data_IF_028290657607
#
_entry.id   IF_028290657607
#
_cell.length_a   1.000
_cell.length_b   1.000
_cell.length_c   1.000
_cell.angle_alpha   90.00
_cell.angle_beta   90.00
_cell.angle_gamma   90.00
#
_symmetry.space_group_name_H-M   'P 1'
#
loop_
_entity.id
_entity.type
_entity.pdbx_description
1 polymer ?
#
# COMPACT_ATOMS: atom_id res chain seq x y z
N UNK A 1 11.86 -13.67 -17.08
CA UNK A 1 11.37 -12.51 -17.06
C UNK A 1 9.88 -11.74 -15.94
N UNK A 2 8.72 -12.49 -16.93
CA UNK A 2 7.82 -11.98 -15.84
C UNK A 2 7.29 -12.15 -14.98
N UNK A 3 7.58 -13.53 -14.78
CA UNK A 3 7.37 -14.51 -13.03
C UNK A 3 9.03 -14.09 -12.32
N UNK A 4 10.02 -13.46 -12.85
CA UNK A 4 10.75 -12.68 -11.55
C UNK A 4 9.97 -11.08 -11.72
N UNK A 5 10.15 -10.66 -12.08
CA UNK A 5 9.69 -9.66 -11.88
C UNK A 5 7.89 -9.57 -11.99
N UNK A 6 7.57 -10.24 -11.68
CA UNK A 6 5.75 -11.05 -10.36
C UNK A 6 6.00 -11.05 -9.17
N UNK A 7 6.97 -11.56 -8.86
CA UNK A 7 7.12 -11.56 -7.47
C UNK A 7 7.97 -10.10 -6.80
N UNK A 8 8.91 -9.93 -7.25
CA UNK A 8 9.45 -8.11 -7.17
C UNK A 8 8.05 -7.52 -7.01
N UNK A 9 7.16 -7.30 -7.90
CA UNK A 9 6.01 -6.70 -7.95
C UNK A 9 5.27 -6.63 -6.56
N UNK A 10 5.04 -7.78 -6.05
CA UNK A 10 4.42 -8.21 -5.22
C UNK A 10 5.36 -7.70 -4.14
N UNK A 11 6.37 -8.23 -3.95
CA UNK A 11 7.25 -7.63 -2.70
C UNK A 11 7.09 -5.88 -2.52
N UNK A 12 7.48 -5.40 -3.68
CA UNK A 12 7.20 -3.92 -3.52
C UNK A 12 5.87 -3.55 -3.40
N UNK A 13 5.39 -4.13 -3.77
CA UNK A 13 3.41 -3.71 -3.21
C UNK A 13 3.25 -3.95 -1.68
N UNK A 14 3.88 -5.29 -1.18
CA UNK A 14 3.34 -5.33 0.31
C UNK A 14 4.89 -4.33 1.15
N UNK A 15 6.14 -4.08 0.35
CA UNK A 15 6.92 -3.06 1.29
C UNK A 15 6.25 -1.72 1.93
N UNK A 16 5.36 -1.32 0.54
CA UNK A 16 4.93 -0.40 0.51
C UNK A 16 3.81 0.06 1.32
N UNK A 17 2.57 -1.43 1.12
CA UNK A 17 1.74 -1.35 1.93
C UNK A 17 2.01 -1.38 3.27
N UNK A 18 2.73 -2.18 3.88
CA UNK A 18 3.31 -2.38 5.35
C UNK A 18 4.28 -0.93 5.57
N UNK A 19 4.64 -0.22 4.81
CA UNK A 19 5.31 1.40 5.14
C UNK A 19 3.93 2.40 5.43
N UNK A 20 2.63 2.17 4.81
CA UNK A 20 1.78 3.25 4.63
C UNK A 20 0.76 2.85 5.64
N UNK A 21 1.02 1.40 6.08
CA UNK A 21 0.13 0.99 6.93
C UNK A 21 1.05 1.23 8.66
N UNK A 22 2.25 1.36 8.40
CA UNK A 22 2.73 1.86 9.87
C UNK A 22 3.09 3.02 9.45
N UNK A 23 3.06 4.28 8.89
CA UNK A 23 2.75 5.60 8.98
C UNK A 23 0.91 5.98 9.42
N UNK A 24 0.35 5.14 8.86
CA UNK A 24 -0.82 5.45 9.54
C UNK A 24 -1.62 4.89 11.16
N UNK A 25 -0.49 4.33 11.71
CA UNK A 25 -0.38 3.57 13.26
C UNK A 25 0.50 3.89 13.95
N UNK A 26 1.95 4.77 13.70
CA UNK A 26 3.11 5.37 14.38
C UNK A 26 2.52 6.15 15.55
N UNK A 27 1.72 7.09 14.16
CA UNK A 27 2.00 9.35 14.64
C UNK A 27 0.46 8.59 15.30
N UNK A 28 -0.51 8.11 14.78
CA UNK A 28 -1.82 7.97 15.95
C UNK A 28 -1.59 7.15 16.92
N UNK A 29 -1.22 8.15 18.10
CA UNK A 29 -1.29 7.45 19.39
C UNK A 29 -2.65 6.97 19.99
N UNK A 30 -4.05 7.54 18.97
CA UNK A 30 -5.08 7.04 19.33
C UNK A 30 -6.26 7.46 18.06
N UNK A 31 -6.93 6.40 17.79
CA UNK A 31 -8.09 7.00 17.91
C UNK A 31 -9.41 5.82 18.90
N UNK A 32 -9.97 6.82 20.38
CA UNK A 32 -10.84 5.72 20.87
C UNK A 32 -11.74 4.98 20.25
N UNK A 33 -12.35 5.18 18.48
CA UNK A 33 -12.53 4.22 18.46
C UNK A 33 -12.63 3.95 16.69
N UNK A 34 -11.13 4.09 16.72
CA UNK A 34 -10.56 3.61 15.56
C UNK A 34 -9.93 1.78 15.01
N UNK A 35 -10.60 0.90 14.71
CA UNK A 35 -10.05 -0.46 14.75
C UNK A 35 -8.86 -0.49 13.82
N UNK A 36 -8.26 -1.29 14.27
CA UNK A 36 -7.15 -2.22 13.69
C UNK A 36 -7.58 -2.34 11.83
N UNK A 37 -8.82 -3.18 11.81
CA UNK A 37 -8.93 -3.62 10.56
C UNK A 37 -9.48 -2.13 9.61
N UNK A 38 -10.12 -1.42 10.26
CA UNK A 38 -10.37 -0.03 9.39
C UNK A 38 -9.02 0.22 8.89
N UNK A 39 -7.97 0.41 9.50
CA UNK A 39 -6.56 0.65 9.11
C UNK A 39 -5.82 0.55 8.50
N UNK A 40 -5.41 -1.26 8.32
CA UNK A 40 -5.63 -2.63 7.14
C UNK A 40 -5.95 -2.12 5.62
N UNK A 41 -7.42 -2.00 5.98
CA UNK A 41 -8.10 -2.04 4.96
C UNK A 41 -8.26 -0.52 3.99
N UNK A 42 -8.21 0.48 4.83
CA UNK A 42 -7.58 1.52 4.70
C UNK A 42 -6.50 1.74 3.04
N UNK A 43 -5.55 1.32 4.37
CA UNK A 43 -4.37 1.41 3.68
C UNK A 43 -4.20 0.46 2.21
N UNK A 44 -4.73 -0.74 2.51
CA UNK A 44 -4.77 -1.51 1.69
C UNK A 44 -5.39 -0.90 0.10
N UNK A 45 -6.39 -0.12 0.21
CA UNK A 45 -6.93 0.23 -1.24
C UNK A 45 -6.13 1.35 -1.39
N UNK A 46 -5.49 2.21 -0.67
CA UNK A 46 -4.50 3.18 -0.93
C UNK A 46 -3.56 2.62 -1.63
N UNK A 47 -2.98 1.91 -1.03
CA UNK A 47 -1.97 1.31 -2.17
C UNK A 47 -2.11 0.60 -3.44
N UNK A 48 -3.23 0.07 -3.76
CA UNK A 48 -3.36 -0.59 -5.11
C UNK A 48 -4.17 0.57 -5.74
N UNK A 49 -4.92 2.02 -5.22
CA UNK A 49 -4.84 3.11 -6.09
C UNK A 49 -3.44 3.68 -6.99
N UNK A 50 -2.60 3.55 -5.78
CA UNK A 50 -1.42 4.08 -5.93
C UNK A 50 -0.38 3.19 -7.17
N UNK A 51 -0.50 2.06 -6.77
CA UNK A 51 0.03 1.02 -7.64
C UNK A 51 -0.76 1.22 -9.01
N UNK A 52 -2.00 1.42 -9.49
CA UNK A 52 -2.82 1.71 -10.60
C UNK A 52 -2.05 3.27 -11.08
N UNK A 53 -2.42 4.06 -10.27
CA UNK A 53 -2.13 5.37 -10.35
C UNK A 53 -0.49 5.58 -11.25
N UNK A 54 0.49 4.54 -10.45
CA UNK A 54 1.87 4.27 -11.27
C UNK A 54 2.12 3.91 -12.17
N UNK A 55 1.08 2.59 -12.67
CA UNK A 55 1.09 1.98 -13.63
C UNK A 55 0.78 2.91 -15.05
N UNK A 56 -0.56 3.88 -15.09
CA UNK A 56 -1.20 4.84 -15.58
C UNK A 56 0.24 5.99 -15.72
N UNK A 57 0.73 6.46 -15.39
CA UNK A 57 1.90 7.05 -15.43
C UNK A 57 3.33 6.92 -16.23
N UNK A 58 3.20 5.80 -16.09
CA UNK A 58 4.58 5.17 -17.00
C UNK A 58 3.87 4.33 -18.13
N UNK A 59 2.77 4.08 -18.26
CA UNK A 59 1.91 4.16 -19.51
C UNK A 59 2.44 5.39 -20.25
N UNK A 60 2.51 6.66 -20.03
CA UNK A 60 2.24 7.87 -20.76
C UNK A 60 3.51 8.49 -20.64
N UNK A 61 4.97 7.92 -20.49
CA UNK A 61 5.55 8.17 -20.40
C UNK A 61 6.84 7.79 -20.94
#
# INVERSE_FOLDING_TARGET
MFYENFNVLIYGFLVWWVILLAFKRFPSSYPHNNTWKKDIFITFIQSVILFAVFQVIIYFQ
#
